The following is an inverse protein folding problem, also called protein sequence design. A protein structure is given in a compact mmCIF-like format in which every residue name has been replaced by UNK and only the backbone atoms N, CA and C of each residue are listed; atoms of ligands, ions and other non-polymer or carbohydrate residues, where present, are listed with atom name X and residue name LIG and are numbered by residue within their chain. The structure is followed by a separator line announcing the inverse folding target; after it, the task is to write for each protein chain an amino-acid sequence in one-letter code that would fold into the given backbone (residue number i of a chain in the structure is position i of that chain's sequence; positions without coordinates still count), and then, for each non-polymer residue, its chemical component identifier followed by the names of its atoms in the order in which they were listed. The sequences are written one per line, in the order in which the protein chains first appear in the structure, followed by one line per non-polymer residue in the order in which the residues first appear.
data_IF_583559503203
#
_entry.id   IF_583559503203
#
_cell.length_a   1.000
_cell.length_b   1.000
_cell.length_c   1.000
_cell.angle_alpha   90.00
_cell.angle_beta   90.00
_cell.angle_gamma   90.00
#
_symmetry.space_group_name_H-M   'P 1'
#
loop_
_entity.id
_entity.type
_entity.pdbx_description
1 polymer ?
#
# COMPACT_ATOMS: atom_id res chain seq x y z
N UNK A 1 3.10 -6.49 27.44
CA UNK A 1 1.66 -6.17 27.61
C UNK A 1 0.93 -7.09 25.98
N UNK A 2 0.04 -7.96 26.28
CA UNK A 2 -0.14 -8.78 24.94
C UNK A 2 -1.43 -8.67 24.49
N UNK A 3 -1.29 -7.85 22.93
CA UNK A 3 -2.43 -7.52 22.25
C UNK A 3 -2.65 -8.70 21.19
N UNK A 4 -3.38 -9.51 21.37
CA UNK A 4 -4.55 -10.16 20.12
C UNK A 4 -4.80 -9.63 19.24
N UNK A 5 -4.37 -10.15 17.92
CA UNK A 5 -4.95 -10.03 16.41
C UNK A 5 -5.01 -11.06 15.68
N UNK A 6 -6.27 -11.63 14.93
CA UNK A 6 -6.50 -12.93 14.14
C UNK A 6 -5.58 -12.65 12.86
N UNK A 7 -4.75 -13.57 13.31
CA UNK A 7 -3.94 -13.38 11.81
C UNK A 7 -4.82 -14.89 10.97
N UNK A 8 -5.39 -15.40 10.26
CA UNK A 8 -5.45 -16.09 9.39
C UNK A 8 -4.88 -16.44 8.45
N UNK A 9 -3.41 -17.29 9.34
CA UNK A 9 -2.38 -18.02 8.07
C UNK A 9 -3.44 -19.00 7.48
N UNK A 10 -4.48 -18.53 6.33
CA UNK A 10 -5.13 -19.55 5.39
C UNK A 10 -4.03 -21.05 4.33
N UNK A 11 -3.80 -21.88 5.20
CA UNK A 11 -3.21 -22.67 4.56
C UNK A 11 -3.65 -23.13 2.51
N UNK A 12 -3.88 -22.12 1.95
CA UNK A 12 -4.13 -22.59 0.33
C UNK A 12 -4.65 -21.55 -0.32
N UNK A 13 -3.92 -21.27 -1.46
CA UNK A 13 -4.73 -20.34 -2.67
C UNK A 13 -4.43 -18.80 -2.08
N UNK A 14 -4.96 -18.60 -0.95
CA UNK A 14 -5.76 -17.31 -0.58
C UNK A 14 -4.24 -16.72 0.30
N UNK A 15 -4.21 -15.77 -0.61
CA UNK A 15 -2.99 -14.79 1.10
C UNK A 15 -3.31 -14.27 2.23
N UNK A 16 -2.36 -14.00 2.56
CA UNK A 16 -2.57 -13.92 4.64
C UNK A 16 -3.57 -12.53 4.49
N UNK A 17 -4.68 -12.72 4.51
CA UNK A 17 -5.62 -11.77 4.73
C UNK A 17 -5.82 -11.14 6.29
N UNK A 18 -4.90 -10.40 6.50
CA UNK A 18 -5.01 -9.70 8.10
C UNK A 18 -6.11 -8.69 8.29
N UNK A 19 -7.02 -9.15 8.98
CA UNK A 19 -8.51 -8.19 8.86
C UNK A 19 -8.36 -7.55 10.00
N UNK A 20 -7.70 -7.45 11.39
CA UNK A 20 -7.16 -6.74 12.37
C UNK A 20 -5.77 -7.11 12.92
N UNK A 21 -4.91 -6.31 12.91
CA UNK A 21 -3.47 -6.64 13.64
C UNK A 21 -3.03 -5.51 14.68
N UNK A 22 -2.78 -6.17 15.68
CA UNK A 22 -2.30 -5.24 17.14
C UNK A 22 -0.52 -5.85 17.87
N UNK A 23 -0.11 -5.93 16.65
CA UNK A 23 1.67 -6.19 16.73
C UNK A 23 2.38 -5.03 16.46
N UNK A 24 3.57 -5.57 17.47
CA UNK A 24 4.42 -4.61 17.30
C UNK A 24 5.30 -4.27 16.14
N UNK A 25 5.60 -5.13 15.07
CA UNK A 25 6.41 -5.10 13.93
C UNK A 25 6.52 -6.02 13.18
N UNK A 26 5.36 -6.63 12.02
CA UNK A 26 4.87 -7.48 11.21
C UNK A 26 6.38 -7.25 10.14
N UNK A 27 6.57 -7.99 9.38
CA UNK A 27 7.45 -8.03 8.57
C UNK A 27 6.97 -8.99 7.64
N UNK A 28 6.76 -8.81 6.07
CA UNK A 28 6.14 -9.72 5.71
C UNK A 28 7.36 -9.79 3.99
N UNK A 29 7.37 -10.93 4.17
CA UNK A 29 8.96 -11.06 2.84
C UNK A 29 7.99 -11.67 1.50
N UNK A 30 8.79 -11.18 0.26
CA UNK A 30 8.27 -12.02 -0.72
C UNK A 30 6.73 -12.29 -1.03
N UNK A 31 5.79 -11.33 -0.57
CA UNK A 31 4.23 -11.41 -1.31
C UNK A 31 4.02 -11.30 -2.44
N UNK A 32 3.79 -13.14 -3.08
CA UNK A 32 3.54 -13.33 -4.52
C UNK A 32 2.11 -14.17 -4.51
N UNK A 33 1.78 -13.95 -5.93
CA UNK A 33 0.56 -15.00 -6.07
C UNK A 33 -0.51 -15.24 -5.49
N UNK A 34 -1.61 -14.34 -5.19
CA UNK A 34 -3.00 -14.67 -4.81
C UNK A 34 -3.77 -14.35 -5.74
N UNK A 35 -4.16 -15.19 -6.55
CA UNK A 35 -5.33 -15.09 -7.18
C UNK A 35 -6.81 -15.61 -6.66
N UNK A 36 -6.58 -15.14 -5.32
CA UNK A 36 -8.24 -15.32 -4.78
C UNK A 36 -9.03 -14.00 -5.08
N UNK A 37 -10.17 -14.07 -5.43
CA UNK A 37 -11.26 -12.79 -5.89
C UNK A 37 -11.26 -12.06 -4.48
N UNK A 38 -11.37 -12.72 -3.41
CA UNK A 38 -11.61 -11.98 -1.50
C UNK A 38 -10.53 -11.42 -1.52
N UNK A 39 -9.50 -11.06 -1.73
CA UNK A 39 -8.42 -10.38 -1.38
C UNK A 39 -8.48 -9.01 -1.64
N UNK A 40 -8.91 -8.64 -0.53
CA UNK A 40 -9.34 -6.94 -0.86
C UNK A 40 -7.64 -5.94 -0.35
N UNK A 41 -7.27 -6.52 0.76
CA UNK A 41 -5.83 -5.89 1.50
C UNK A 41 -5.04 -6.71 1.93
N UNK A 42 -3.61 -6.06 2.13
CA UNK A 42 -2.73 -7.01 2.69
C UNK A 42 -2.84 -6.42 4.82
N UNK A 43 -3.82 -5.29 4.51
CA UNK A 43 -3.91 -5.25 5.99
C UNK A 43 -5.28 -4.21 5.65
N UNK A 44 -6.26 -4.73 6.01
CA UNK A 44 -7.84 -4.07 5.69
C UNK A 44 -7.59 -3.06 7.20
N UNK A 45 -7.54 -3.74 8.33
CA UNK A 45 -7.69 -2.43 9.37
C UNK A 45 -5.77 -2.88 10.49
N UNK A 46 -5.33 -1.90 10.59
CA UNK A 46 -4.15 -1.86 11.29
C UNK A 46 -4.00 -0.98 12.70
N UNK A 47 -3.69 -1.26 13.96
CA UNK A 47 -3.40 -0.35 14.78
C UNK A 47 -1.77 -0.75 15.73
N UNK A 48 -0.54 0.55 15.28
CA UNK A 48 0.64 -0.57 15.30
C UNK A 48 2.06 -0.09 15.41
N UNK A 49 2.73 -0.61 15.04
CA UNK A 49 4.36 -0.35 15.06
C UNK A 49 5.06 -0.64 13.67
N UNK A 50 5.16 -0.10 12.89
CA UNK A 50 6.54 -0.24 12.21
C UNK A 50 6.24 -1.57 11.12
N UNK A 51 4.69 -1.96 10.67
CA UNK A 51 5.08 -3.00 10.14
C UNK A 51 5.74 -2.50 8.93
N UNK A 52 6.09 -4.00 8.23
CA UNK A 52 7.14 -3.51 6.69
C UNK A 52 7.03 -4.95 5.80
N UNK A 53 6.72 -4.20 4.32
CA UNK A 53 5.96 -5.34 3.35
C UNK A 53 7.24 -5.18 2.48
N UNK A 54 8.15 -6.28 1.96
CA UNK A 54 8.83 -6.45 1.37
C UNK A 54 8.95 -7.26 -0.23
N UNK A 55 9.22 -6.77 -1.35
CA UNK A 55 8.75 -7.37 -2.44
C UNK A 55 7.87 -7.44 -2.58
N UNK A 56 6.62 -6.95 -2.29
CA UNK A 56 5.13 -7.02 -3.01
C UNK A 56 5.50 -6.73 -4.52
N UNK A 57 5.13 -7.75 -4.74
CA UNK A 57 5.52 -7.89 -6.97
C UNK A 57 4.44 -8.92 -7.80
N UNK A 58 3.40 -8.84 -8.49
CA UNK A 58 2.76 -9.81 -9.31
C UNK A 58 1.15 -10.32 -9.06
N UNK A 59 0.69 -9.33 -8.99
CA UNK A 59 -0.38 -9.32 -7.62
C UNK A 59 -1.60 -9.42 -9.00
N UNK A 60 -2.42 -10.75 -8.91
CA UNK A 60 -3.82 -10.64 -9.84
C UNK A 60 -4.33 -11.17 -9.48
N UNK A 61 -4.94 -10.87 -8.31
CA UNK A 61 -6.32 -10.78 -7.38
C UNK A 61 -7.05 -9.47 -8.01
N UNK A 62 -8.32 -9.79 -8.55
CA UNK A 62 -9.09 -8.65 -9.40
C UNK A 62 -9.55 -7.62 -8.26
N UNK A 63 -9.58 -7.89 -7.41
CA UNK A 63 -10.56 -7.12 -6.30
C UNK A 63 -9.38 -6.30 -5.27
N UNK A 64 -8.12 -6.26 -5.23
CA UNK A 64 -7.21 -5.73 -4.99
C UNK A 64 -7.52 -4.60 -4.47
N UNK A 65 -7.34 -3.66 -3.80
CA UNK A 65 -7.59 -2.20 -3.73
C UNK A 65 -6.72 -1.62 -3.01
N UNK A 66 -6.07 -1.97 -2.08
CA UNK A 66 -5.22 -1.31 -1.37
C UNK A 66 -3.49 -2.27 -0.33
N UNK A 67 -2.21 -1.61 -0.03
CA UNK A 67 -1.50 -2.25 0.62
C UNK A 67 -2.36 -2.40 2.00
N UNK A 68 -2.41 -1.30 2.12
CA UNK A 68 -3.18 -0.79 3.72
C UNK A 68 -4.27 0.22 3.63
N UNK A 69 -5.75 -0.49 4.12
CA UNK A 69 -7.01 0.23 4.02
C UNK A 69 -6.84 1.05 4.84
N UNK A 70 -6.93 1.01 6.08
CA UNK A 70 -7.09 1.96 7.64
C UNK A 70 -5.65 1.53 7.88
N UNK A 71 -4.62 2.58 8.34
CA UNK A 71 -3.54 2.46 9.17
C UNK A 71 -3.62 3.44 9.88
N UNK A 72 -3.30 2.91 11.14
CA UNK A 72 -3.47 3.94 12.60
C UNK A 72 -2.33 3.49 13.04
N UNK A 73 -1.23 4.64 13.11
CA UNK A 73 0.31 4.12 13.75
C UNK A 73 1.66 4.83 13.28
N UNK A 74 2.65 3.92 13.21
CA UNK A 74 4.05 4.63 13.69
C UNK A 74 4.73 3.47 12.13
N UNK A 75 5.37 4.62 11.39
CA UNK A 75 6.44 4.49 10.22
C UNK A 75 6.22 3.13 9.81
N UNK A 76 5.20 2.32 8.94
CA UNK A 76 5.31 1.61 8.29
C UNK A 76 6.50 2.22 6.97
N UNK A 77 6.84 0.55 6.46
CA UNK A 77 7.78 0.50 5.80
C UNK A 77 7.34 -0.38 3.93
N UNK A 78 7.03 0.17 3.15
CA UNK A 78 6.75 -0.43 2.09
C UNK A 78 8.13 -0.61 1.29
N UNK A 79 8.58 -1.64 0.62
CA UNK A 79 9.38 -2.16 0.01
C UNK A 79 9.41 -3.00 -1.44
N UNK A 80 9.53 -2.08 -2.84
CA UNK A 80 9.92 -2.47 -3.88
C UNK A 80 8.08 -3.24 -4.49
N UNK A 81 7.17 -2.34 -4.95
CA UNK A 81 5.73 -2.16 -4.79
C UNK A 81 5.44 -1.82 -6.41
N UNK A 82 5.26 -3.26 -7.16
CA UNK A 82 5.28 -2.88 -8.56
C UNK A 82 4.36 -3.59 -9.38
N UNK A 83 4.09 -3.76 -10.28
CA UNK A 83 3.70 -5.08 -11.31
C UNK A 83 2.20 -5.61 -10.65
N UNK A 84 1.73 -4.55 -9.92
CA UNK A 84 -0.10 -5.10 -9.53
C UNK A 84 -0.86 -4.99 -10.79
N UNK A 85 -1.70 -6.28 -10.89
CA UNK A 85 -2.52 -6.30 -12.06
C UNK A 85 -3.92 -6.28 -11.66
N UNK A 86 -4.41 -6.03 -10.49
CA UNK A 86 -5.74 -5.67 -10.18
C UNK A 86 -6.22 -4.45 -11.19
N UNK A 87 -7.60 -4.17 -11.69
CA UNK A 87 -7.78 -3.98 -12.07
C UNK A 87 -8.42 -2.29 -10.85
N UNK A 88 -8.55 -2.65 -9.74
CA UNK A 88 -9.24 -2.19 -8.74
C UNK A 88 -8.38 -1.48 -7.76
N UNK A 89 -6.90 -1.82 -7.84
CA UNK A 89 -6.25 -1.00 -7.04
C UNK A 89 -5.79 0.20 -7.50
N UNK A 90 -6.38 0.97 -6.32
CA UNK A 90 -6.61 2.79 -6.02
C UNK A 90 -5.50 3.23 -5.14
N UNK A 91 -4.61 2.69 -4.25
CA UNK A 91 -3.78 3.29 -3.61
C UNK A 91 -2.85 2.53 -2.98
N UNK A 92 -1.49 2.73 -2.30
CA UNK A 92 -1.01 1.85 -1.51
C UNK A 92 -1.67 1.82 0.40
N UNK A 93 -2.09 3.10 0.26
CA UNK A 93 -2.97 3.46 1.70
C UNK A 93 -3.66 4.56 1.22
N UNK A 94 -4.94 3.66 1.50
CA UNK A 94 -6.43 4.31 1.77
C UNK A 94 -6.81 5.10 2.15
N UNK A 95 -6.65 5.06 3.93
CA UNK A 95 -6.25 5.75 4.96
C UNK A 95 -5.40 5.90 5.97
N UNK A 96 -4.50 6.91 6.14
CA UNK A 96 -3.59 6.71 6.74
C UNK A 96 -3.42 7.79 7.99
N UNK A 97 -3.44 7.55 9.25
CA UNK A 97 -4.00 8.57 10.39
C UNK A 97 -2.20 7.81 11.19
N UNK A 98 -1.22 8.52 11.10
CA UNK A 98 0.30 8.13 12.00
C UNK A 98 1.19 8.59 11.71
N UNK A 99 2.81 8.21 12.02
CA UNK A 99 3.99 9.22 11.45
C UNK A 99 4.60 8.45 10.84
N UNK A 100 5.29 8.79 9.88
CA UNK A 100 6.47 8.42 9.39
C UNK A 100 6.25 7.76 8.24
N UNK A 101 5.49 7.15 7.47
CA UNK A 101 5.53 6.23 6.44
C UNK A 101 6.29 6.38 5.50
N UNK A 102 7.31 4.90 5.16
CA UNK A 102 8.32 5.72 3.97
C UNK A 102 8.09 4.80 2.60
N UNK A 103 8.10 4.55 1.91
CA UNK A 103 7.84 4.05 0.52
C UNK A 103 8.81 4.10 -0.41
N UNK A 104 9.88 3.03 -1.14
CA UNK A 104 10.65 2.84 -1.62
C UNK A 104 10.37 1.72 -3.06
N UNK A 105 10.48 2.26 -4.20
CA UNK A 105 10.33 1.73 -5.33
C UNK A 105 9.09 1.55 -5.99
N UNK A 106 8.11 2.37 -5.75
CA UNK A 106 6.81 2.11 -6.06
C UNK A 106 6.72 2.67 -7.44
N UNK A 107 5.88 1.37 -8.39
CA UNK A 107 6.32 2.22 -10.14
C UNK A 107 5.67 1.17 -10.81
N UNK A 108 5.87 0.87 -12.05
CA UNK A 108 4.94 -0.03 -12.68
C UNK A 108 3.45 -0.78 -12.60
N UNK A 109 2.31 0.19 -12.04
CA UNK A 109 1.07 -0.34 -12.31
C UNK A 109 0.55 -0.57 -13.61
N UNK A 110 -0.08 -1.52 -13.23
CA UNK A 110 -1.31 -2.45 -14.71
C UNK A 110 -2.08 -1.83 -14.36
N UNK A 111 -2.73 -0.97 -12.78
CA UNK A 111 -4.43 -0.76 -12.94
C UNK A 111 -4.54 0.65 -13.51
N UNK A 112 -5.52 0.08 -14.25
CA UNK A 112 -6.15 1.73 -14.28
C UNK A 112 -7.10 2.26 -13.67
N UNK A 113 -7.34 2.01 -12.38
CA UNK A 113 -7.79 3.10 -11.60
C UNK A 113 -6.65 3.57 -10.34
N UNK A 114 -5.57 3.57 -10.72
CA UNK A 114 -4.61 4.28 -9.36
C UNK A 114 -4.47 5.21 -9.34
N UNK A 115 -4.62 6.08 -8.33
CA UNK A 115 -4.89 7.07 -8.16
C UNK A 115 -3.74 8.14 -7.48
N UNK A 116 -3.20 7.27 -6.40
CA UNK A 116 -2.16 7.81 -5.59
C UNK A 116 -1.65 7.03 -4.61
N UNK A 117 -0.28 7.56 -4.30
CA UNK A 117 0.23 6.61 -2.78
C UNK A 117 -0.31 6.75 -1.93
N UNK A 118 -0.84 7.62 -1.49
CA UNK A 118 -2.15 7.79 -0.72
C UNK A 118 -3.56 8.71 -0.56
N UNK A 119 -4.44 7.94 -0.16
CA UNK A 119 -5.94 8.83 -0.94
C UNK A 119 -6.04 9.17 0.06
N UNK A 120 -6.14 8.96 1.84
CA UNK A 120 -6.31 9.97 2.75
C UNK A 120 -4.93 9.85 3.75
N UNK A 121 -4.63 11.06 3.71
CA UNK A 121 -3.50 11.32 4.39
C UNK A 121 -3.47 12.16 5.98
N UNK A 122 -3.36 11.45 7.01
CA UNK A 122 -3.53 12.37 8.50
C UNK A 122 -2.10 12.39 8.83
N UNK A 123 -1.52 13.12 8.81
CA UNK A 123 -0.08 12.56 9.70
C UNK A 123 1.30 13.97 9.67
N UNK A 124 2.28 13.23 9.90
CA UNK A 124 3.67 13.61 10.05
C UNK A 124 4.45 13.40 9.01
N UNK A 125 5.75 13.68 8.15
CA UNK A 125 6.93 13.38 7.64
C UNK A 125 6.72 11.82 6.84
N UNK A 126 5.53 11.85 5.60
CA UNK A 126 5.32 10.88 5.11
C UNK A 126 7.06 11.14 4.36
N UNK A 127 7.36 9.95 3.31
CA UNK A 127 8.74 9.61 2.59
C UNK A 127 8.56 8.71 2.12
N UNK A 128 8.83 9.26 0.02
CA UNK A 128 8.41 8.09 -1.21
C UNK A 128 9.62 8.68 -1.42
N UNK A 129 10.46 7.65 -2.04
CA UNK A 129 11.55 7.08 -2.57
C UNK A 129 11.30 6.31 -3.65
N UNK A 130 11.10 7.12 -4.85
CA UNK A 130 11.13 6.66 -5.86
C UNK A 130 9.59 6.18 -6.23
N UNK A 131 8.44 7.06 -7.11
CA UNK A 131 7.38 7.58 -7.73
C UNK A 131 7.18 7.16 -8.56
N UNK A 132 7.11 6.64 -9.61
CA UNK A 132 6.91 6.49 -11.40
C UNK A 132 6.40 5.24 -11.80
N UNK A 133 6.74 5.61 -13.64
CA UNK A 133 5.94 4.69 -14.68
C UNK A 133 4.33 4.22 -14.07
N UNK A 134 3.21 5.16 -13.46
CA UNK A 134 1.89 4.82 -13.72
C UNK A 134 1.50 4.90 -14.97
N UNK A 135 0.68 3.87 -15.31
CA UNK A 135 -0.08 3.87 -16.77
C UNK A 135 -1.41 3.69 -16.16
N UNK A 136 -2.03 4.54 -15.11
CA UNK A 136 -3.40 4.61 -14.76
C UNK A 136 -4.24 6.36 -15.84
N UNK A 137 -4.85 6.75 -16.46
CA UNK A 137 -5.88 7.90 -16.63
C UNK A 137 -6.14 8.20 -15.41
N UNK A 138 -6.61 7.83 -14.36
CA UNK A 138 -6.70 8.35 -12.53
C UNK A 138 -5.88 9.11 -12.15
N UNK A 139 -4.70 8.45 -12.31
CA UNK A 139 -3.76 9.53 -11.29
C UNK A 139 -3.84 10.76 -11.07
N UNK A 140 -4.06 10.73 -9.98
CA UNK A 140 -4.14 12.49 -9.27
C UNK A 140 -2.51 13.02 -9.11
N UNK A 141 -2.02 12.69 -7.83
CA UNK A 141 -1.01 13.05 -7.36
C UNK A 141 -0.52 11.68 -6.05
N UNK A 142 1.01 12.35 -5.89
CA UNK A 142 1.60 11.12 -4.98
C UNK A 142 0.22 10.64 -3.44
N UNK A 143 -0.24 12.28 -3.45
CA UNK A 143 -1.34 12.37 -2.27
C UNK A 143 -2.94 13.00 -2.81
N UNK A 144 -4.00 12.31 -2.69
CA UNK A 144 -5.21 12.68 -2.95
C UNK A 144 -5.61 13.89 -2.39
N UNK A 145 -5.61 13.40 -0.91
CA UNK A 145 -5.79 14.22 0.57
C UNK A 145 -4.98 14.36 1.16
N UNK A 146 -4.30 15.70 1.95
CA UNK A 146 -3.08 15.30 2.47
C UNK A 146 -3.39 16.93 3.72
N UNK A 147 -3.39 16.06 4.98
CA UNK A 147 -3.83 16.31 6.10
C UNK A 147 -2.55 16.04 7.42
N UNK A 148 -1.13 17.33 7.19
CA UNK A 148 -0.05 16.99 7.81
C UNK A 148 1.14 17.91 7.42
N UNK A 149 2.35 17.76 7.93
CA UNK A 149 3.51 18.39 7.41
C UNK A 149 4.71 17.66 7.36
N UNK A 150 5.59 18.27 6.73
CA UNK A 150 7.08 17.51 6.50
C UNK A 150 7.01 16.53 5.25
N UNK A 151 6.31 16.63 3.87
CA UNK A 151 6.47 15.49 3.12
C UNK A 151 7.70 15.56 2.58
N UNK A 152 7.75 14.37 2.03
CA UNK A 152 9.56 13.98 1.31
C UNK A 152 9.68 13.52 0.19
N UNK A 153 9.32 13.78 -0.52
CA UNK A 153 9.43 12.92 -2.31
C UNK A 153 10.57 13.06 -2.91
N UNK A 154 11.40 12.05 -2.90
CA UNK A 154 12.76 12.08 -3.65
C UNK A 154 12.79 12.27 -5.01
N UNK A 155 11.98 11.28 -5.81
CA UNK A 155 11.78 10.70 -6.80
C UNK A 155 10.78 10.43 -7.64
N UNK A 156 9.85 11.67 -8.93
CA UNK A 156 8.67 11.34 -9.14
C UNK A 156 9.06 11.84 -10.30
N UNK A 157 8.63 11.03 -11.63
CA UNK A 157 9.56 10.39 -12.90
C UNK A 157 7.68 10.19 -13.78
N UNK A 158 7.44 10.69 -15.09
CA UNK A 158 6.57 9.45 -15.80
C UNK A 158 5.04 9.23 -15.86
N UNK A 159 4.63 10.44 -15.04
CA UNK A 159 3.09 9.92 -15.21
C UNK A 159 2.39 9.69 -16.89
N UNK A 160 2.42 8.32 -17.38
CA UNK A 160 2.23 8.11 -19.18
C UNK A 160 0.48 8.43 -18.51
N UNK A 161 0.09 9.23 -18.89
CA UNK A 161 -1.45 9.80 -19.66
C UNK A 161 -1.37 9.75 -20.79
N UNK A 162 -1.67 8.63 -21.75
CA UNK A 162 -1.58 9.26 -22.96
C UNK A 162 -2.01 10.32 -23.92
N UNK A 163 -3.01 11.20 -22.75
CA UNK A 163 -3.69 12.56 -23.09
C UNK A 163 -3.29 13.87 -22.70
N UNK A 164 -2.09 13.90 -22.76
CA UNK A 164 -0.85 14.90 -22.90
C UNK A 164 0.17 14.88 -23.98
#
# INVERSE_FOLDING_TARGET
SSGFGLAFSALGTSGPHFTAFHWLRPSFYGFKDFGSPNFVSAFTAFHGLRPSIYGFKDFGSPNFVSAFTAFHGLRPSIYCFRDVGSPDFVSAFTAFHGLRPSFYGFKDFGSPNFVSAFTAFHGLRPSIYCFRDFRSPDFVSAFTAFHGLRPSIYCFRDVGSPDF
#
